data_IF_889010889003
#
_entry.id   IF_889010889003
#
_cell.length_a   1.000
_cell.length_b   1.000
_cell.length_c   1.000
_cell.angle_alpha   90.00
_cell.angle_beta   90.00
_cell.angle_gamma   90.00
#
_symmetry.space_group_name_H-M   'P 1'
#
loop_
_entity.id
_entity.type
_entity.pdbx_description
1 polymer ?
#
# COMPACT_ATOMS: atom_id res chain seq x y z
N UNK A 1 -13.23 12.94 -12.09
CA UNK A 1 -12.24 12.96 -10.98
C UNK A 1 -11.24 12.02 -11.27
N UNK A 2 -10.24 12.04 -11.89
CA UNK A 2 -8.99 10.92 -12.14
C UNK A 2 -8.96 10.19 -11.00
N UNK A 3 -9.15 8.84 -11.16
CA UNK A 3 -8.44 7.85 -10.03
C UNK A 3 -7.12 8.05 -9.89
N UNK A 4 -6.35 7.91 -8.91
CA UNK A 4 -5.10 8.10 -8.91
C UNK A 4 -4.17 6.59 -8.64
N UNK A 5 -2.87 6.80 -8.92
CA UNK A 5 -2.16 5.42 -9.58
C UNK A 5 -0.85 5.69 -8.06
N UNK A 6 -0.93 4.76 -7.21
CA UNK A 6 -0.06 4.82 -6.06
C UNK A 6 0.75 3.25 -6.48
N UNK A 7 2.43 3.69 -6.69
CA UNK A 7 3.46 2.80 -6.51
C UNK A 7 3.69 1.68 -4.87
N UNK A 8 3.47 0.72 -4.84
CA UNK A 8 3.63 -0.16 -3.57
C UNK A 8 5.04 -0.33 -3.73
N UNK A 9 5.91 0.11 -2.97
CA UNK A 9 7.47 -0.24 -3.20
C UNK A 9 8.31 -1.20 -2.14
N UNK A 10 7.47 -1.41 -0.92
CA UNK A 10 7.59 -1.91 0.22
C UNK A 10 7.81 -3.16 0.15
N UNK A 11 8.18 -4.38 -0.75
CA UNK A 11 8.49 -5.66 -0.79
C UNK A 11 10.12 -5.56 -0.92
N UNK A 12 10.37 -6.29 -0.40
CA UNK A 12 11.34 -7.15 -0.81
C UNK A 12 12.75 -6.19 -1.07
N UNK A 13 12.80 -4.75 -0.12
CA UNK A 13 13.74 -4.23 -0.03
C UNK A 13 14.97 -4.18 0.75
N UNK A 14 14.54 -4.99 1.89
CA UNK A 14 15.78 -5.70 3.01
C UNK A 14 16.31 -4.28 3.46
N UNK A 15 15.91 -3.46 3.46
CA UNK A 15 16.64 -1.78 4.60
C UNK A 15 17.59 -2.00 3.50
N UNK A 16 17.82 -1.96 2.22
CA UNK A 16 19.02 -2.33 1.05
C UNK A 16 18.23 -0.08 0.58
N UNK A 17 19.48 0.52 0.65
CA UNK A 17 19.38 1.79 0.39
C UNK A 17 19.15 2.12 -1.10
N UNK A 18 19.90 1.45 -1.78
CA UNK A 18 20.57 1.15 -3.43
C UNK A 18 19.21 0.76 -4.05
N UNK A 19 18.64 -0.20 -3.49
CA UNK A 19 17.06 -0.37 -3.82
C UNK A 19 15.86 0.37 -3.56
N UNK A 20 16.07 0.78 -2.75
CA UNK A 20 15.08 1.73 -2.05
C UNK A 20 14.68 2.93 -2.96
N UNK A 21 16.21 3.66 -3.08
CA UNK A 21 16.20 5.03 -4.29
C UNK A 21 15.53 4.79 -6.09
N UNK A 22 16.39 3.20 -5.82
CA UNK A 22 16.15 3.10 -7.36
C UNK A 22 14.43 2.68 -7.44
N UNK A 23 14.14 2.29 -7.09
CA UNK A 23 12.34 1.67 -6.56
C UNK A 23 11.94 3.03 -6.61
N UNK A 24 12.23 4.36 -5.82
CA UNK A 24 11.34 5.47 -5.80
C UNK A 24 11.56 5.98 -7.01
N UNK A 25 13.09 6.24 -7.67
CA UNK A 25 13.00 7.24 -8.70
C UNK A 25 11.99 6.09 -9.63
N UNK A 26 11.73 4.68 -9.75
CA UNK A 26 11.18 4.25 -10.95
C UNK A 26 9.78 4.56 -10.84
N UNK A 27 8.90 4.72 -9.85
CA UNK A 27 8.04 4.91 -9.20
C UNK A 27 7.57 6.55 -10.10
N UNK A 28 8.35 7.66 -9.42
CA UNK A 28 8.00 8.77 -10.37
C UNK A 28 8.38 8.50 -11.72
N UNK A 29 9.10 8.16 -12.42
CA UNK A 29 9.51 7.96 -13.61
C UNK A 29 8.07 7.15 -14.58
N UNK A 30 7.56 6.50 -13.53
CA UNK A 30 6.12 5.70 -13.88
C UNK A 30 4.80 6.72 -13.60
N UNK A 31 5.01 7.67 -13.08
CA UNK A 31 4.15 8.29 -13.45
C UNK A 31 3.30 7.93 -12.09
N UNK A 32 3.25 7.17 -10.96
CA UNK A 32 3.05 6.99 -9.46
C UNK A 32 2.65 8.76 -9.39
N UNK A 33 1.50 8.77 -8.82
CA UNK A 33 0.58 10.22 -8.18
C UNK A 33 1.35 9.72 -6.31
N UNK A 34 1.48 8.83 -5.92
CA UNK A 34 2.54 8.48 -4.67
C UNK A 34 3.10 6.81 -4.58
N UNK A 35 3.92 7.16 -3.72
CA UNK A 35 4.74 5.65 -3.39
C UNK A 35 3.98 5.16 -2.06
N UNK A 36 3.69 3.91 -1.97
CA UNK A 36 3.68 3.33 -0.69
C UNK A 36 4.58 2.09 -0.20
N UNK A 37 5.07 2.50 1.32
CA UNK A 37 5.89 1.73 1.31
C UNK A 37 5.56 1.36 3.16
N UNK A 38 5.89 -0.31 3.17
CA UNK A 38 5.11 -0.32 4.94
C UNK A 38 6.22 0.10 6.02
N UNK A 39 5.76 -0.01 7.18
CA UNK A 39 6.41 0.54 8.63
C UNK A 39 6.32 -0.87 9.39
N UNK A 40 6.65 -1.90 10.31
CA UNK A 40 5.94 -2.64 10.93
C UNK A 40 7.03 -2.54 12.49
N UNK A 41 6.66 -2.71 13.34
CA UNK A 41 7.54 -3.43 14.57
C UNK A 41 7.75 -4.43 14.68
N UNK A 42 8.68 -5.20 14.08
CA UNK A 42 9.39 -6.80 13.77
C UNK A 42 8.79 -7.80 15.28
N UNK A 43 8.95 -7.23 16.31
CA UNK A 43 8.36 -7.85 17.32
C UNK A 43 7.42 -7.68 17.63
N UNK A 44 6.36 -7.21 17.09
CA UNK A 44 4.62 -6.79 17.50
C UNK A 44 4.12 -7.94 16.31
N UNK A 45 4.91 -8.15 14.81
CA UNK A 45 4.13 -8.35 14.12
C UNK A 45 4.35 -9.45 14.00
N UNK A 46 5.84 -10.35 14.17
CA UNK A 46 5.93 -11.55 13.64
C UNK A 46 5.86 -12.75 15.16
N UNK A 47 4.52 -13.80 14.80
CA UNK A 47 3.71 -14.41 16.05
C UNK A 47 4.82 -14.55 17.03
N UNK A 48 4.44 -15.33 18.00
CA UNK A 48 5.49 -15.88 18.85
C UNK A 48 5.87 -17.04 18.83
N UNK A 49 4.89 -18.06 17.97
CA UNK A 49 5.80 -19.35 17.76
C UNK A 49 6.86 -19.64 16.83
N UNK A 50 6.97 -18.33 15.73
CA UNK A 50 7.22 -18.11 14.77
C UNK A 50 8.94 -17.86 15.21
N UNK A 51 9.11 -16.82 15.92
CA UNK A 51 10.10 -15.62 16.48
C UNK A 51 11.77 -16.22 16.08
N UNK A 52 11.36 -17.64 16.90
CA UNK A 52 12.83 -18.20 17.08
C UNK A 52 13.06 -19.32 15.91
N UNK A 53 12.19 -19.73 14.89
CA UNK A 53 12.18 -20.52 13.79
C UNK A 53 13.26 -20.29 12.55
N UNK A 54 14.37 -20.68 13.03
CA UNK A 54 15.49 -20.81 11.35
C UNK A 54 14.94 -20.86 10.58
N UNK A 55 15.16 -19.41 9.85
CA UNK A 55 15.02 -19.34 8.68
C UNK A 55 15.74 -18.90 7.57
N UNK A 56 16.40 -19.53 6.22
CA UNK A 56 16.93 -18.85 5.37
C UNK A 56 16.92 -17.58 4.73
N UNK A 57 18.13 -16.84 4.64
CA UNK A 57 18.12 -15.40 3.97
C UNK A 57 19.44 -15.24 3.75
N UNK A 58 19.35 -13.87 3.03
CA UNK A 58 20.68 -13.42 2.71
C UNK A 58 21.81 -13.47 3.41
N UNK A 59 21.49 -13.22 4.87
CA UNK A 59 22.64 -13.30 5.70
C UNK A 59 22.99 -14.37 6.19
N UNK A 60 22.44 -15.54 5.69
CA UNK A 60 22.59 -16.98 6.35
C UNK A 60 21.09 -17.21 7.16
N UNK A 61 21.31 -18.74 7.69
CA UNK A 61 20.29 -19.09 8.52
C UNK A 61 20.07 -18.47 9.77
N UNK A 62 19.31 -17.82 10.08
CA UNK A 62 18.93 -17.31 11.40
C UNK A 62 17.22 -17.38 11.96
N UNK A 63 17.05 -16.65 13.05
CA UNK A 63 16.06 -17.25 13.79
C UNK A 63 14.89 -15.88 13.02
N UNK A 64 13.84 -16.13 12.92
CA UNK A 64 13.08 -15.42 11.61
C UNK A 64 12.96 -13.86 12.18
N UNK A 65 12.76 -13.63 13.43
CA UNK A 65 12.68 -12.60 14.09
C UNK A 65 14.46 -11.56 13.70
N UNK A 66 15.06 -12.14 13.72
CA UNK A 66 16.67 -11.37 13.42
C UNK A 66 16.54 -11.18 11.78
N UNK A 67 16.00 -12.12 10.86
CA UNK A 67 15.66 -11.49 9.39
C UNK A 67 14.61 -10.62 9.55
N UNK A 68 13.33 -10.41 10.27
CA UNK A 68 12.42 -9.61 10.33
C UNK A 68 12.45 -7.69 10.45
N UNK A 69 13.93 -8.25 11.70
CA UNK A 69 14.75 -6.85 11.75
C UNK A 69 15.37 -6.44 11.34
N UNK A 70 16.42 -7.10 10.25
CA UNK A 70 17.08 -6.81 9.84
C UNK A 70 16.85 -5.83 8.53
N UNK A 71 15.40 -6.67 7.60
CA UNK A 71 14.66 -6.55 6.69
C UNK A 71 13.40 -5.25 7.10
N UNK A 72 13.75 -4.96 7.90
CA UNK A 72 12.56 -3.61 8.31
C UNK A 72 13.71 -2.36 7.99
N UNK A 73 12.67 -1.13 7.47
CA UNK A 73 13.28 0.53 7.03
C UNK A 73 13.88 0.20 8.85
N UNK A 74 15.08 0.51 8.33
CA UNK A 74 15.64 1.80 9.63
C UNK A 74 15.11 3.01 9.73
N UNK A 75 15.91 4.33 10.81
CA UNK A 75 15.16 5.20 11.06
C UNK A 75 16.50 6.10 10.11
N UNK A 76 17.49 5.48 9.87
CA UNK A 76 18.19 6.30 8.85
C UNK A 76 17.91 6.41 7.58
N UNK A 77 17.10 4.99 6.86
CA UNK A 77 16.36 5.05 5.57
C UNK A 77 15.42 5.34 5.32
N UNK A 78 14.68 5.21 6.50
CA UNK A 78 13.46 6.24 6.30
C UNK A 78 13.03 7.66 6.18
N UNK A 79 14.17 8.28 7.43
CA UNK A 79 14.64 9.72 6.85
C UNK A 79 14.83 9.96 6.06
N UNK A 80 16.17 9.36 5.65
CA UNK A 80 16.64 10.19 4.15
C UNK A 80 15.72 9.23 2.76
N UNK A 81 14.89 8.36 3.08
CA UNK A 81 13.68 7.92 2.04
C UNK A 81 12.52 9.45 1.77
N UNK A 82 11.92 9.55 2.81
CA UNK A 82 11.18 11.07 3.08
C UNK A 82 11.78 12.03 2.62
N UNK A 83 12.82 12.22 2.82
CA UNK A 83 13.87 14.05 2.17
C UNK A 83 13.90 13.42 1.07
N UNK A 84 14.35 12.19 0.33
CA UNK A 84 14.66 12.07 -0.93
C UNK A 84 13.52 12.35 -1.84
N UNK A 85 12.26 11.42 -1.46
CA UNK A 85 11.12 11.27 -2.05
C UNK A 85 10.71 13.08 -1.89
N UNK A 86 10.83 14.12 -0.79
CA UNK A 86 10.46 15.34 -1.55
C UNK A 86 11.14 16.04 -2.14
N UNK A 87 12.85 15.61 -2.07
CA UNK A 87 13.39 16.48 -3.04
C UNK A 87 13.38 15.76 -4.55
N UNK A 88 12.25 14.59 -5.03
CA UNK A 88 12.09 13.88 -6.31
C UNK A 88 10.60 14.94 -6.68
N UNK A 89 10.06 14.84 -5.69
CA UNK A 89 8.19 15.60 -5.65
C UNK A 89 7.17 14.88 -5.64
N UNK A 90 7.98 13.62 -4.98
CA UNK A 90 6.70 12.08 -5.08
C UNK A 90 5.96 11.95 -3.56
N UNK A 91 5.03 11.92 -3.22
CA UNK A 91 4.82 11.80 -1.90
C UNK A 91 4.66 10.35 -1.67
N UNK A 92 5.16 9.81 -0.34
CA UNK A 92 5.20 8.90 0.63
C UNK A 92 3.72 8.51 1.18
N UNK A 93 2.98 7.57 1.29
CA UNK A 93 1.79 7.12 2.32
C UNK A 93 2.92 5.76 2.73
N UNK A 94 2.60 5.84 3.96
CA UNK A 94 3.36 5.13 4.75
C UNK A 94 2.15 3.81 5.26
N UNK A 95 2.50 2.68 5.23
CA UNK A 95 1.57 1.65 5.41
C UNK A 95 1.84 1.02 6.87
N UNK A 96 1.34 1.71 8.29
CA UNK A 96 1.43 0.68 9.37
C UNK A 96 0.67 0.12 10.05
N UNK A 97 1.67 -0.80 10.42
CA UNK A 97 0.44 -2.28 11.27
C UNK A 97 0.50 -2.23 12.58
N UNK A 98 1.07 -1.08 13.33
CA UNK A 98 0.93 -0.85 14.86
C UNK A 98 1.38 0.42 15.47
N UNK A 99 0.71 0.60 16.69
CA UNK A 99 1.27 2.52 16.70
C UNK A 99 2.88 2.68 17.25
N UNK A 100 3.61 1.23 17.46
CA UNK A 100 5.11 2.08 17.87
C UNK A 100 5.76 2.35 16.17
N UNK A 101 4.74 2.06 15.54
CA UNK A 101 5.20 2.02 13.46
C UNK A 101 4.38 3.59 13.66
N UNK A 102 3.95 3.46 14.16
CA UNK A 102 2.59 4.76 13.40
C UNK A 102 3.69 5.51 14.05
N UNK A 103 3.77 5.87 14.94
CA UNK A 103 4.83 6.72 16.28
C UNK A 103 5.77 7.08 15.22
N UNK A 104 6.66 6.04 14.90
CA UNK A 104 8.24 6.34 14.44
C UNK A 104 7.92 7.23 12.54
N UNK A 105 6.59 6.80 12.16
CA UNK A 105 6.70 7.44 10.71
C UNK A 105 6.59 9.24 11.06
N UNK A 106 5.79 9.58 12.24
CA UNK A 106 5.39 10.76 12.40
C UNK A 106 6.68 11.44 12.91
N UNK A 107 7.21 11.14 13.63
CA UNK A 107 8.60 11.15 14.35
C UNK A 107 9.57 11.53 13.41
N UNK A 108 9.75 10.74 12.58
CA UNK A 108 11.42 10.56 11.81
C UNK A 108 10.88 11.15 10.08
N UNK A 109 9.65 10.85 10.09
CA UNK A 109 9.26 10.93 8.31
C UNK A 109 8.07 12.23 8.20
N UNK A 110 7.79 12.97 8.99
CA UNK A 110 7.13 13.89 9.01
C UNK A 110 5.74 13.52 8.29
N UNK A 111 5.66 11.89 8.08
CA UNK A 111 4.55 11.43 7.28
C UNK A 111 2.97 12.63 7.82
N UNK A 112 2.05 12.81 6.47
CA UNK A 112 0.88 13.65 6.55
C UNK A 112 -0.10 12.39 6.42
N UNK A 113 0.43 11.31 5.84
CA UNK A 113 -0.86 10.30 5.06
C UNK A 113 -0.18 9.03 5.37
N UNK A 114 -1.16 8.27 6.48
CA UNK A 114 -0.84 7.08 6.88
C UNK A 114 -1.93 6.24 6.39
N UNK A 115 -1.58 4.47 5.68
CA UNK A 115 -1.99 3.52 5.36
C UNK A 115 -2.17 2.52 6.76
N UNK A 116 -3.50 2.11 7.38
CA UNK A 116 -3.64 0.78 7.94
C UNK A 116 -3.31 -0.06 7.59
N UNK A 117 -2.74 -1.08 7.85
CA UNK A 117 -2.39 -2.43 7.28
C UNK A 117 -3.28 -3.11 7.37
N UNK A 118 -4.31 -4.45 6.52
CA UNK A 118 -5.12 -4.85 7.04
C UNK A 118 -4.44 -6.37 7.97
N UNK A 119 -3.71 -6.34 7.86
CA UNK A 119 -3.59 -6.84 9.37
C UNK A 119 -3.04 -6.61 10.55
N UNK A 120 -3.16 -5.18 10.72
CA UNK A 120 -2.68 -4.40 11.20
C UNK A 120 -3.19 -4.84 13.00
N UNK A 121 -2.24 -4.69 14.19
CA UNK A 121 -2.73 -5.24 15.65
C UNK A 121 -3.11 -4.24 16.06
N UNK A 122 -3.92 -4.14 16.81
CA UNK A 122 -4.47 -3.58 17.56
C UNK A 122 -5.72 -2.30 16.77
N UNK A 123 -6.12 -2.74 15.77
CA UNK A 123 -6.80 -1.83 14.52
C UNK A 123 -7.43 -0.40 15.74
N UNK A 124 -8.13 -1.16 16.42
CA UNK A 124 -9.11 0.23 17.47
C UNK A 124 -8.23 1.10 17.34
N UNK A 125 -6.87 1.49 18.55
CA UNK A 125 -6.14 1.95 19.24
C UNK A 125 -5.48 2.58 17.97
N UNK A 126 -4.93 2.11 17.01
CA UNK A 126 -4.23 2.10 15.97
C UNK A 126 -4.82 2.86 15.58
N UNK A 127 -6.27 2.79 14.90
CA UNK A 127 -7.49 3.70 13.71
C UNK A 127 -7.34 5.28 14.62
N UNK A 128 -7.83 5.13 16.15
CA UNK A 128 -7.68 6.39 16.90
C UNK A 128 -6.25 7.22 17.17
N UNK A 129 -5.55 6.59 17.53
CA UNK A 129 -4.04 7.44 17.47
C UNK A 129 -3.96 8.30 15.90
N UNK A 130 -3.85 7.28 14.75
CA UNK A 130 -3.81 7.91 13.32
C UNK A 130 -4.59 8.88 13.03
N UNK A 131 -6.17 9.41 13.32
CA UNK A 131 -7.50 10.03 13.30
C UNK A 131 -6.88 10.93 14.04
N UNK A 132 -6.01 10.53 14.94
CA UNK A 132 -5.77 12.53 16.07
C UNK A 132 -4.57 12.91 15.42
N UNK A 133 -3.77 12.04 14.50
CA UNK A 133 -2.37 12.47 14.60
C UNK A 133 -1.62 12.92 12.88
N UNK A 134 -2.43 11.98 11.98
CA UNK A 134 -2.28 12.38 10.57
C UNK A 134 -3.53 13.66 9.90
N UNK A 135 -2.82 14.05 8.81
CA UNK A 135 -3.80 14.59 7.96
C UNK A 135 -4.96 14.06 7.17
N UNK A 136 -4.33 12.56 6.76
CA UNK A 136 -5.38 11.20 5.99
C UNK A 136 -5.20 10.26 6.83
N UNK A 137 -5.76 9.44 6.40
CA UNK A 137 -5.35 7.87 6.92
C UNK A 137 -6.48 7.11 6.15
N UNK A 138 -5.87 6.18 5.57
CA UNK A 138 -6.25 5.15 4.23
C UNK A 138 -6.64 3.90 5.30
N UNK A 139 -7.61 3.51 5.48
CA UNK A 139 -8.34 2.17 5.86
C UNK A 139 -8.23 1.12 4.84
N UNK A 140 -7.25 -0.34 5.11
CA UNK A 140 -6.93 -1.42 4.34
C UNK A 140 -7.86 -2.45 4.98
N UNK A 141 -8.63 -2.99 4.17
CA UNK A 141 -9.30 -3.79 4.74
C UNK A 141 -10.03 -4.98 3.74
N UNK A 142 -9.80 -6.30 4.36
CA UNK A 142 -9.43 -7.39 3.36
C UNK A 142 -10.69 -8.37 3.92
N UNK A 143 -12.00 -8.19 4.81
CA UNK A 143 -12.94 -8.47 5.47
C UNK A 143 -13.96 -7.86 5.11
N UNK A 144 -15.64 -8.47 4.75
CA UNK A 144 -16.72 -7.57 5.15
C UNK A 144 -17.15 -7.01 6.29
N UNK A 145 -16.84 -7.93 7.24
CA UNK A 145 -17.01 -7.13 9.13
C UNK A 145 -16.23 -6.20 8.90
N UNK A 146 -15.03 -5.57 8.36
CA UNK A 146 -14.31 -4.77 9.03
C UNK A 146 -14.92 -3.07 8.09
N UNK A 147 -15.50 -3.56 6.90
CA UNK A 147 -15.78 -2.34 6.12
C UNK A 147 -17.59 -2.12 7.02
N UNK A 148 -18.02 -2.49 7.42
CA UNK A 148 -19.35 -2.46 8.22
C UNK A 148 -19.46 -2.07 9.66
N UNK A 149 -18.07 -2.44 9.82
CA UNK A 149 -17.54 -1.57 11.13
C UNK A 149 -17.37 -0.45 11.06
N UNK A 150 -16.52 0.18 9.69
CA UNK A 150 -16.30 1.46 9.38
C UNK A 150 -17.21 2.29 8.62
N UNK A 151 -18.63 1.95 8.86
CA UNK A 151 -19.85 2.54 8.01
C UNK A 151 -20.89 3.27 9.03
N UNK A 152 -20.23 3.39 10.34
CA UNK A 152 -21.17 4.12 11.62
C UNK A 152 -20.25 5.58 11.49
N UNK A 153 -19.58 5.57 10.84
CA UNK A 153 -18.50 6.85 11.21
C UNK A 153 -18.57 7.33 9.55
N UNK A 154 -19.76 8.35 9.55
CA UNK A 154 -19.46 9.40 7.74
C UNK A 154 -18.46 10.29 8.42
N UNK A 155 -17.30 9.91 7.56
CA UNK A 155 -16.58 11.27 7.51
C UNK A 155 -15.78 11.14 6.33
N UNK A 156 -15.92 12.37 5.68
CA UNK A 156 -15.32 12.57 4.11
C UNK A 156 -13.69 12.92 4.81
N UNK A 157 -13.01 12.64 5.62
CA UNK A 157 -12.00 12.34 5.99
C UNK A 157 -10.91 11.38 6.23
N UNK A 158 -11.58 9.96 5.43
CA UNK A 158 -10.55 9.04 5.09
C UNK A 158 -11.03 8.08 4.06
N UNK A 159 -10.34 7.23 3.53
CA UNK A 159 -10.41 6.46 1.92
C UNK A 159 -10.07 5.32 2.46
N UNK A 160 -10.92 4.29 2.06
CA UNK A 160 -11.66 2.95 2.29
C UNK A 160 -10.93 2.12 1.38
N UNK A 161 -9.83 1.34 1.40
CA UNK A 161 -8.85 -0.01 0.68
C UNK A 161 -9.56 -0.79 0.88
N UNK A 162 -9.78 -1.88 -0.53
CA UNK A 162 -9.88 -3.12 -0.22
C UNK A 162 -8.78 -4.18 -0.96
N UNK A 163 -8.78 -4.88 0.05
CA UNK A 163 -7.27 -5.61 -0.98
C UNK A 163 -7.39 -7.60 -0.34
N UNK A 164 -7.25 -7.99 -0.80
CA UNK A 164 -6.88 -9.56 -0.72
C UNK A 164 -6.07 -10.00 0.59
N UNK A 165 -5.87 -10.96 1.50
CA UNK A 165 -5.30 -11.65 2.27
C UNK A 165 -4.18 -12.72 1.28
N UNK A 166 -4.18 -13.09 0.21
CA UNK A 166 -4.22 -13.70 -0.29
C UNK A 166 -2.72 -13.03 -1.70
N UNK A 167 -1.69 -13.87 -2.08
CA UNK A 167 -0.37 -12.76 -2.93
C UNK A 167 0.34 -13.66 -3.67
N UNK A 168 -0.57 -13.96 -5.09
CA UNK A 168 -1.32 -13.52 -5.16
C UNK A 168 -2.70 -14.32 -4.92
N UNK A 169 -3.98 -13.59 -5.41
CA UNK A 169 -5.28 -14.21 -5.14
C UNK A 169 -5.04 -14.75 -6.30
N UNK A 170 -6.58 -15.43 -6.23
CA UNK A 170 -6.96 -15.81 -7.16
C UNK A 170 -8.32 -15.57 -7.79
N UNK A 171 -8.75 -15.34 -8.88
CA UNK A 171 -10.05 -14.70 -9.07
C UNK A 171 -11.59 -14.62 -9.11
N UNK A 172 -11.33 -16.23 -7.95
CA UNK A 172 -12.76 -15.93 -6.95
C UNK A 172 -12.86 -15.33 -5.56
N UNK A 173 -11.34 -15.06 -5.08
CA UNK A 173 -11.06 -14.40 -4.05
C UNK A 173 -11.24 -12.61 -4.12
N UNK A 174 -11.14 -11.91 -5.32
CA UNK A 174 -11.30 -10.94 -5.68
C UNK A 174 -12.50 -9.55 -4.96
N UNK A 175 -13.50 -10.60 -4.90
CA UNK A 175 -15.06 -10.25 -3.92
C UNK A 175 -15.20 -8.87 -4.09
N UNK A 176 -14.98 -7.89 -5.58
CA UNK A 176 -15.69 -6.55 -5.80
C UNK A 176 -17.35 -6.18 -5.67
N UNK A 177 -17.57 -7.19 -5.37
CA UNK A 177 -19.20 -7.02 -4.89
C UNK A 177 -19.27 -6.08 -3.38
N UNK A 178 -18.08 -6.38 -2.97
CA UNK A 178 -17.60 -5.53 -1.58
C UNK A 178 -17.82 -4.39 -1.80
N UNK A 179 -16.91 -4.20 -2.67
CA UNK A 179 -16.56 -2.81 -3.34
C UNK A 179 -17.85 -1.99 -4.45
N UNK A 180 -18.62 -2.57 -4.65
CA UNK A 180 -20.13 -2.22 -5.35
C UNK A 180 -20.70 -1.51 -4.39
N UNK A 181 -20.97 -1.57 -3.14
CA UNK A 181 -22.15 -1.03 -1.90
C UNK A 181 -21.63 -0.05 -1.65
N UNK A 182 -20.24 0.44 -1.85
CA UNK A 182 -19.74 1.82 -1.73
C UNK A 182 -19.07 2.62 -2.35
N UNK A 183 -18.42 2.15 -3.99
CA UNK A 183 -18.95 3.28 -4.51
C UNK A 183 -19.64 4.03 -5.25
N UNK A 184 -19.89 4.99 -4.92
CA UNK A 184 -21.12 5.89 -5.40
C UNK A 184 -21.83 6.32 -4.06
N UNK A 185 -21.66 5.93 -2.88
CA UNK A 185 -22.23 6.58 -1.59
C UNK A 185 -21.33 7.63 -0.94
N UNK A 186 -20.75 8.33 -1.29
CA UNK A 186 -19.90 9.51 -0.87
C UNK A 186 -18.68 8.90 0.08
N UNK A 187 -18.37 7.79 -0.41
CA UNK A 187 -16.86 6.98 0.17
C UNK A 187 -15.73 7.60 -0.79
N UNK A 188 -14.84 7.61 -0.68
CA UNK A 188 -13.43 8.12 -1.61
C UNK A 188 -13.16 5.75 -0.85
N UNK A 189 -13.42 5.24 -2.43
CA UNK A 189 -12.84 4.25 -2.13
C UNK A 189 -11.85 3.93 -3.23
N UNK A 190 -10.52 2.79 -2.54
CA UNK A 190 -9.91 2.60 -2.98
C UNK A 190 -9.54 0.77 -3.35
N UNK A 191 -8.41 0.71 -4.42
CA UNK A 191 -8.27 -0.69 -4.68
C UNK A 191 -6.34 -1.02 -4.01
N UNK A 192 -6.26 -1.83 -3.26
CA UNK A 192 -4.88 -2.58 -3.63
C UNK A 192 -4.85 -3.60 -3.88
N UNK A 193 -4.30 -3.86 -5.38
CA UNK A 193 -4.30 -4.81 -6.22
C UNK A 193 -3.30 -5.79 -6.18
N UNK A 194 -3.18 -7.06 -5.21
CA UNK A 194 -2.65 -8.09 -5.16
C UNK A 194 -2.38 -9.54 -6.26
N UNK A 195 -3.87 -8.97 -7.40
CA UNK A 195 -3.68 -9.58 -8.14
C UNK A 195 -2.67 -9.47 -9.23
N UNK A 196 -2.72 -10.66 -10.28
CA UNK A 196 -1.22 -10.80 -11.46
C UNK A 196 -2.27 -10.25 -12.24
N UNK A 197 -1.05 -9.20 -12.89
CA UNK A 197 -1.32 -8.38 -14.09
C UNK A 197 -2.52 -6.83 -13.50
N UNK A 198 -2.58 -6.16 -14.88
CA UNK A 198 -3.64 -4.55 -14.58
C UNK A 198 -5.16 -5.30 -14.39
N UNK A 199 -5.92 -5.88 -15.41
CA UNK A 199 -7.08 -6.27 -15.56
C UNK A 199 -8.31 -6.20 -14.76
N UNK A 200 -8.16 -6.59 -13.68
CA UNK A 200 -9.31 -6.33 -12.28
C UNK A 200 -9.18 -5.01 -11.49
N UNK A 201 -7.54 -4.39 -12.04
CA UNK A 201 -7.78 -3.09 -11.27
C UNK A 201 -8.22 -2.02 -12.17
N UNK A 202 -8.07 -2.00 -13.52
CA UNK A 202 -8.61 -1.63 -14.43
C UNK A 202 -10.16 -1.55 -14.44
N UNK A 203 -10.44 -2.44 -14.27
CA UNK A 203 -12.34 -2.99 -14.29
C UNK A 203 -12.89 -2.06 -12.69
N UNK A 204 -11.92 -2.26 -12.00
CA UNK A 204 -12.43 -1.24 -10.68
C UNK A 204 -12.46 0.76 -11.33
N UNK A 205 -11.11 0.89 -11.70
CA UNK A 205 -11.48 1.76 -12.67
C UNK A 205 -12.36 2.48 -13.00
N UNK A 206 -13.02 1.66 -13.83
CA UNK A 206 -14.40 1.41 -14.71
C UNK A 206 -15.74 1.92 -13.64
N UNK A 207 -15.52 1.12 -12.42
CA UNK A 207 -16.49 1.32 -11.57
C UNK A 207 -16.76 2.41 -10.69
N UNK A 208 -15.71 3.38 -10.73
CA UNK A 208 -15.42 4.69 -10.32
C UNK A 208 -14.61 4.44 -8.82
N UNK A 209 -13.65 3.62 -9.05
CA UNK A 209 -12.59 3.95 -7.54
C UNK A 209 -11.98 5.39 -7.28
N UNK A 210 -11.22 5.98 -6.55
CA UNK A 210 -10.60 6.81 -6.87
C UNK A 210 -8.92 6.84 -6.47
N UNK A 211 -8.71 5.88 -6.39
CA UNK A 211 -7.34 4.78 -6.07
C UNK A 211 -6.98 3.46 -6.74
N UNK A 212 -5.91 3.17 -7.31
CA UNK A 212 -5.46 2.37 -7.29
C UNK A 212 -3.83 1.58 -6.90
N UNK A 213 -3.65 1.24 -6.11
CA UNK A 213 -2.47 0.38 -5.30
C UNK A 213 -2.20 -0.68 -5.93
N UNK A 214 -0.61 -0.77 -6.96
CA UNK A 214 -0.02 -1.75 -7.14
C UNK A 214 1.38 -1.53 -6.89
N UNK A 215 1.90 -3.29 -6.70
CA UNK A 215 3.37 -3.30 -6.06
C UNK A 215 4.33 -3.05 -7.62
N UNK A 216 5.26 -2.07 -7.36
CA UNK A 216 6.32 -1.75 -8.62
C UNK A 216 7.35 -2.78 -7.37
N UNK A 217 8.01 -3.09 -8.39
CA UNK A 217 9.64 -4.25 -8.25
C UNK A 217 10.39 -4.14 -9.48
N UNK A 218 11.22 -4.48 -9.25
CA UNK A 218 12.42 -4.70 -10.02
C UNK A 218 12.24 -5.51 -11.29
N UNK A 219 12.66 -5.22 -12.71
CA UNK A 219 12.60 -6.13 -14.40
C UNK A 219 12.16 -7.89 -13.77
N UNK A 220 12.91 -8.25 -12.48
CA UNK A 220 13.10 -9.76 -12.50
C UNK A 220 12.36 -10.32 -11.22
N UNK A 221 10.73 -9.58 -10.49
CA UNK A 221 10.67 -10.25 -9.49
C UNK A 221 9.71 -11.91 -10.09
N UNK A 222 10.20 -12.80 -9.20
CA UNK A 222 9.31 -13.53 -9.61
C UNK A 222 7.96 -13.86 -9.00
N UNK A 223 7.97 -12.64 -8.05
CA UNK A 223 6.22 -12.52 -7.92
C UNK A 223 4.98 -12.05 -9.45
N UNK A 224 4.17 -12.48 -9.93
CA UNK A 224 3.64 -12.18 -10.60
C UNK A 224 2.77 -11.26 -10.46
N UNK A 225 2.47 -10.73 -9.28
CA UNK A 225 1.80 -9.24 -8.41
C UNK A 225 2.18 -8.70 -8.45
N UNK A 226 3.85 -8.40 -8.76
CA UNK A 226 4.48 -6.99 -8.73
C UNK A 226 4.58 -7.12 -10.11
N UNK A 227 4.49 -5.53 -10.51
CA UNK A 227 4.79 -5.53 -11.77
C UNK A 227 6.21 -4.74 -12.24
N UNK A 228 6.50 -5.05 -13.19
CA UNK A 228 7.84 -4.56 -13.34
C UNK A 228 7.45 -2.57 -14.36
N UNK A 229 8.82 -1.89 -13.80
CA UNK A 229 8.05 -0.60 -14.71
C UNK A 229 7.27 -0.47 -16.12
N UNK A 230 7.84 -1.04 -16.88
CA UNK A 230 6.89 -1.12 -18.04
C UNK A 230 5.45 -1.86 -17.77
N UNK A 231 5.16 -2.67 -17.14
CA UNK A 231 3.82 -3.50 -16.68
C UNK A 231 3.32 -1.97 -16.37
N UNK A 232 3.47 -1.40 -15.33
CA UNK A 232 2.79 -0.29 -14.26
C UNK A 232 2.86 1.28 -14.81
N UNK A 233 3.69 1.06 -16.32
CA UNK A 233 3.48 2.33 -17.39
C UNK A 233 2.17 1.73 -18.37
N UNK A 234 2.22 0.94 -18.49
CA UNK A 234 0.98 -0.03 -19.68
C UNK A 234 -0.53 0.13 -18.36
N UNK A 235 -0.38 0.15 -17.27
CA UNK A 235 -1.21 0.47 -16.07
C UNK A 235 -1.62 1.70 -16.23
N UNK A 236 -1.01 2.73 -15.96
CA UNK A 236 -0.87 4.13 -15.86
C UNK A 236 -1.86 5.06 -17.39
N UNK A 237 -1.06 4.33 -18.55
CA UNK A 237 -1.86 4.53 -19.73
C UNK A 237 -2.75 4.03 -20.36
N UNK A 238 -3.53 3.10 -19.76
CA UNK A 238 -4.77 2.20 -19.56
C UNK A 238 -5.65 2.90 -18.88
N UNK A 239 -4.95 3.72 -17.45
CA UNK A 239 -6.34 4.40 -17.03
C UNK A 239 -6.07 5.61 -17.89
N UNK A 240 -5.26 6.43 -18.01
CA UNK A 240 -5.94 7.49 -18.84
C UNK A 240 -6.55 7.38 -20.02
N UNK A 241 -6.07 6.69 -20.83
CA UNK A 241 -7.58 5.93 -21.98
C UNK A 241 -8.49 5.89 -21.66
N UNK A 242 -8.86 5.13 -20.44
CA UNK A 242 -10.13 5.13 -19.95
C UNK A 242 -10.80 6.06 -19.48
N UNK A 243 -10.34 7.41 -18.76
CA UNK A 243 -11.09 8.61 -18.42
C UNK A 243 -11.25 9.22 -19.51
N UNK A 244 -10.33 9.51 -20.37
CA UNK A 244 -11.19 10.11 -21.99
C UNK A 244 -11.61 9.33 -22.40
N UNK A 245 -11.76 8.12 -22.52
CA UNK A 245 -12.72 7.68 -23.19
C UNK A 245 -14.48 8.03 -22.44
N UNK A 246 -14.36 7.76 -21.05
CA UNK A 246 -15.36 8.32 -20.16
C UNK A 246 -15.98 9.84 -20.39
N UNK A 247 -14.94 10.80 -20.68
CA UNK A 247 -15.20 12.20 -20.69
C UNK A 247 -16.05 12.18 -22.00
N UNK A 248 -15.62 11.69 -22.82
CA UNK A 248 -16.63 11.93 -24.31
C UNK A 248 -18.63 11.58 -24.07
N UNK A 249 -18.20 10.90 -23.32
CA UNK A 249 -20.22 10.32 -23.13
C UNK A 249 -20.39 10.96 -21.95
N UNK A 250 -19.91 12.16 -21.47
CA UNK A 250 -20.33 13.05 -20.28
C UNK A 250 -20.90 14.15 -20.96
N UNK A 251 -20.62 14.47 -22.39
CA UNK A 251 -20.99 16.08 -23.08
C UNK A 251 -22.26 15.68 -23.98
#
# INVERSE_FOLDING_TARGET
>A
MSCKLYANIGVGHENDWDTLERRLISAAQCNADAVVINKSTPWIMVPDEKKYASVDSKWGSLPFIEVAKRSELSEENATRLAAFANDIGIPIIWSVTDSTAAEFVKEFCDAKTVKLHYDATDLYELSRFCKNTFEHVIFNINHREHYEALYGNRKSDYTVYYTTSEFPPQPQDLQFDIMDKHIGVNFNVGYEGRETGIFPAMALVYKGVVHIEKYLGDDHSDNPSILTPAQFMDLFNSMLLLEEAAEVHAT
#
